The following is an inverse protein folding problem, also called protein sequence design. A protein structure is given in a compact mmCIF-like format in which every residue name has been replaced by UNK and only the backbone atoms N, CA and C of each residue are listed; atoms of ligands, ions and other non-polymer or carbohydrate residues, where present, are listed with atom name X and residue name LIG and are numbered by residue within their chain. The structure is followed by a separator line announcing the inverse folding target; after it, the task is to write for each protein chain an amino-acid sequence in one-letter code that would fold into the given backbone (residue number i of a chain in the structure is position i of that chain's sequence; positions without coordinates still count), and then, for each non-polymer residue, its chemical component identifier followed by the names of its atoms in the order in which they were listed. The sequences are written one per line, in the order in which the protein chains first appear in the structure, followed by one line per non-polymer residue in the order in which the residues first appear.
data_IF_102499477889
#
_entry.id   IF_102499477889
#
_cell.length_a   1.000
_cell.length_b   1.000
_cell.length_c   1.000
_cell.angle_alpha   90.00
_cell.angle_beta   90.00
_cell.angle_gamma   90.00
#
_symmetry.space_group_name_H-M   'P 1'
#
loop_
_entity.id
_entity.type
_entity.pdbx_description
1 polymer ?
#
# COMPACT_ATOMS: atom_id res chain seq x y z
N UNK A 1 9.54 -30.71 52.58
CA UNK A 1 9.22 -31.81 51.81
C UNK A 1 8.44 -31.22 50.73
N UNK A 2 8.62 -31.97 49.02
CA UNK A 2 9.78 -31.36 48.21
C UNK A 2 8.84 -30.57 46.75
N UNK A 3 9.75 -29.84 46.24
CA UNK A 3 10.35 -30.08 45.41
C UNK A 3 9.65 -30.28 43.94
N UNK A 4 9.37 -29.57 43.04
CA UNK A 4 9.68 -29.92 41.51
C UNK A 4 10.23 -28.43 40.69
N UNK A 5 11.19 -28.17 40.08
CA UNK A 5 11.83 -28.91 39.44
C UNK A 5 11.94 -28.79 37.96
N UNK A 6 12.48 -27.63 37.96
CA UNK A 6 13.14 -26.85 36.51
C UNK A 6 14.34 -27.55 35.79
N UNK A 7 13.83 -28.72 34.95
CA UNK A 7 15.00 -28.60 34.26
C UNK A 7 15.25 -27.66 32.68
N UNK A 8 16.92 -27.25 32.69
CA UNK A 8 17.05 -26.57 32.06
C UNK A 8 17.51 -27.63 30.70
N UNK A 9 16.84 -26.76 29.61
CA UNK A 9 16.91 -27.09 27.77
C UNK A 9 17.51 -26.23 27.59
N UNK A 10 18.70 -26.56 26.81
CA UNK A 10 19.87 -25.02 25.63
C UNK A 10 18.66 -24.87 25.03
N UNK A 11 18.79 -23.99 24.15
CA UNK A 11 18.65 -23.19 23.12
C UNK A 11 18.94 -24.00 21.84
N UNK A 12 18.15 -24.73 21.16
CA UNK A 12 18.16 -25.23 19.65
C UNK A 12 19.00 -23.92 18.56
N UNK A 13 19.98 -23.28 18.62
CA UNK A 13 20.33 -22.50 17.92
C UNK A 13 20.38 -23.29 15.91
N UNK A 14 19.57 -23.39 15.20
CA UNK A 14 19.09 -23.49 13.73
C UNK A 14 18.91 -21.68 13.22
N UNK A 15 19.75 -21.77 12.39
CA UNK A 15 19.83 -20.68 11.58
C UNK A 15 19.21 -21.41 10.31
N UNK A 16 17.94 -20.78 10.25
CA UNK A 16 17.25 -20.92 8.86
C UNK A 16 16.86 -19.38 8.33
N UNK A 17 17.73 -18.85 7.40
CA UNK A 17 17.48 -18.03 6.33
C UNK A 17 16.10 -18.21 5.97
N UNK A 18 14.98 -17.22 5.97
CA UNK A 18 13.85 -17.75 5.12
C UNK A 18 13.02 -16.53 5.17
N UNK A 19 13.62 -15.71 4.45
CA UNK A 19 12.21 -14.44 3.72
C UNK A 19 11.56 -14.91 2.33
N UNK A 20 10.04 -15.01 3.41
CA UNK A 20 8.97 -15.24 2.15
C UNK A 20 9.21 -13.99 1.32
N UNK A 21 9.68 -14.49 0.05
CA UNK A 21 9.15 -13.37 -1.00
C UNK A 21 7.76 -14.00 -1.38
N UNK A 22 6.90 -13.57 -1.18
CA UNK A 22 5.24 -13.22 -1.58
C UNK A 22 5.36 -13.24 -3.35
N UNK A 23 5.68 -15.13 -3.85
CA UNK A 23 5.27 -14.77 -5.66
C UNK A 23 4.08 -14.74 -6.21
N UNK A 24 4.25 -13.42 -6.60
CA UNK A 24 3.23 -12.89 -7.10
C UNK A 24 2.87 -13.58 -8.69
N UNK A 25 1.89 -14.35 -9.06
CA UNK A 25 2.25 -14.73 -10.28
C UNK A 25 1.04 -14.47 -11.05
N UNK A 26 2.04 -13.72 -12.12
CA UNK A 26 0.58 -12.76 -12.99
C UNK A 26 0.69 -13.88 -14.56
N UNK A 27 -0.28 -14.45 -14.74
CA UNK A 27 -0.39 -15.35 -16.20
C UNK A 27 -0.98 -14.05 -16.93
N UNK A 28 -0.01 -13.57 -17.45
CA UNK A 28 -0.17 -13.08 -19.08
C UNK A 28 -0.47 -14.28 -20.16
N UNK A 29 -1.24 -13.76 -20.96
CA UNK A 29 -2.21 -14.57 -21.88
C UNK A 29 -1.16 -14.58 -23.36
N UNK A 30 -0.86 -16.07 -23.76
CA UNK A 30 0.41 -16.09 -24.85
C UNK A 30 0.38 -15.07 -25.77
N UNK A 31 -0.34 -13.99 -25.93
CA UNK A 31 -0.20 -13.80 -27.66
C UNK A 31 0.61 -12.82 -27.71
N UNK A 32 0.81 -12.05 -26.85
CA UNK A 32 1.98 -10.54 -26.87
C UNK A 32 3.28 -10.49 -26.61
N UNK A 33 4.00 -11.14 -27.24
CA UNK A 33 5.85 -11.05 -27.72
C UNK A 33 6.07 -11.03 -29.00
N UNK A 34 6.14 -10.01 -29.14
CA UNK A 34 6.77 -9.63 -30.22
C UNK A 34 8.14 -8.59 -29.73
N UNK A 35 8.84 -9.22 -29.47
CA UNK A 35 10.77 -9.03 -29.80
C UNK A 35 10.99 -8.13 -28.96
N UNK A 36 11.44 -8.43 -27.62
CA UNK A 36 13.07 -7.24 -27.75
C UNK A 36 14.04 -8.67 -27.04
N UNK A 37 14.69 -8.60 -28.13
CA UNK A 37 16.12 -9.31 -27.78
C UNK A 37 16.93 -9.19 -26.19
N UNK A 38 16.55 -9.80 -25.47
CA UNK A 38 17.77 -9.68 -24.30
C UNK A 38 17.90 -11.00 -24.26
N UNK A 39 18.86 -11.95 -24.41
CA UNK A 39 19.42 -12.60 -24.20
C UNK A 39 20.42 -13.24 -23.13
N UNK A 40 20.13 -12.54 -21.72
CA UNK A 40 20.96 -13.32 -20.60
C UNK A 40 20.82 -14.81 -20.60
N UNK A 41 22.03 -15.42 -21.64
CA UNK A 41 22.35 -16.82 -20.83
C UNK A 41 23.40 -16.91 -19.41
N UNK A 42 22.64 -17.35 -18.85
CA UNK A 42 23.89 -18.07 -17.94
C UNK A 42 23.75 -19.41 -18.41
N UNK A 43 25.33 -19.74 -18.67
CA UNK A 43 26.24 -20.82 -19.09
C UNK A 43 27.41 -20.92 -18.14
N UNK A 44 27.70 -21.32 -17.02
CA UNK A 44 28.73 -21.83 -16.93
C UNK A 44 29.52 -23.66 -17.91
N UNK A 45 30.59 -22.90 -17.88
CA UNK A 45 31.61 -24.11 -18.35
C UNK A 45 32.04 -24.76 -19.48
N UNK A 46 33.35 -24.36 -20.45
CA UNK A 46 33.36 -25.44 -21.82
C UNK A 46 32.83 -24.92 -23.05
N UNK A 47 33.30 -23.67 -23.39
CA UNK A 47 33.86 -22.79 -24.95
C UNK A 47 34.96 -22.33 -24.45
N UNK A 48 36.25 -22.80 -23.60
CA UNK A 48 37.56 -22.28 -23.73
C UNK A 48 38.54 -22.65 -24.82
N UNK A 49 37.86 -24.22 -25.58
CA UNK A 49 38.80 -25.17 -26.07
C UNK A 49 38.87 -24.79 -27.74
N UNK A 50 37.55 -24.29 -28.09
CA UNK A 50 37.25 -24.35 -29.91
C UNK A 50 37.23 -23.36 -30.38
N UNK A 51 37.33 -22.19 -29.45
CA UNK A 51 37.71 -20.77 -30.62
C UNK A 51 39.07 -20.48 -31.10
N UNK A 52 40.02 -21.33 -29.83
CA UNK A 52 41.37 -21.13 -30.59
C UNK A 52 42.08 -21.64 -31.45
N UNK A 53 41.46 -22.62 -32.02
CA UNK A 53 42.14 -23.58 -33.42
C UNK A 53 41.27 -22.91 -34.89
N UNK A 54 40.33 -21.69 -34.68
CA UNK A 54 40.26 -20.99 -36.20
C UNK A 54 40.43 -19.53 -36.05
N UNK A 55 41.84 -19.14 -35.06
CA UNK A 55 42.24 -17.98 -34.97
C UNK A 55 43.65 -18.30 -35.97
N UNK A 56 43.31 -19.05 -37.05
CA UNK A 56 44.77 -19.07 -38.38
C UNK A 56 44.35 -17.42 -39.20
N UNK A 57 45.04 -16.93 -38.12
CA UNK A 57 45.56 -15.63 -39.31
C UNK A 57 44.23 -14.79 -40.14
N UNK A 58 43.43 -14.88 -39.67
CA UNK A 58 42.42 -13.40 -40.67
C UNK A 58 43.63 -12.17 -39.91
N UNK A 59 43.78 -11.54 -41.32
CA UNK A 59 44.94 -10.14 -40.78
C UNK A 59 43.80 -9.09 -40.40
N UNK A 60 44.10 -8.59 -39.32
CA UNK A 60 43.20 -7.15 -38.36
C UNK A 60 42.94 -6.50 -39.38
N UNK A 61 41.50 -6.46 -39.50
CA UNK A 61 40.82 -6.13 -40.06
C UNK A 61 41.05 -4.13 -40.09
N UNK A 62 41.91 -3.46 -41.14
CA UNK A 62 41.84 -2.20 -40.75
C UNK A 62 40.50 -1.76 -40.37
N UNK A 63 40.55 -1.64 -38.73
CA UNK A 63 39.16 -0.39 -38.69
C UNK A 63 39.59 0.83 -39.27
N UNK A 64 38.95 1.12 -40.34
CA UNK A 64 38.69 2.20 -40.82
C UNK A 64 38.48 3.40 -39.89
N UNK A 65 39.36 4.11 -39.33
CA UNK A 65 38.55 5.38 -38.46
C UNK A 65 37.53 5.92 -38.95
N UNK A 66 36.63 6.31 -38.12
CA UNK A 66 35.39 7.13 -38.30
C UNK A 66 35.71 8.20 -39.31
N UNK A 67 35.03 8.34 -40.58
CA UNK A 67 35.19 9.91 -41.19
C UNK A 67 34.72 11.15 -40.32
N UNK A 68 35.04 12.42 -40.81
CA UNK A 68 34.83 14.04 -39.84
C UNK A 68 33.28 13.39 -40.08
N UNK A 69 32.57 13.23 -41.20
CA UNK A 69 30.86 13.45 -41.31
C UNK A 69 30.27 12.36 -40.54
N UNK A 70 31.15 11.10 -39.88
CA UNK A 70 30.43 10.04 -39.05
C UNK A 70 30.36 10.57 -37.60
N UNK A 71 31.70 10.91 -37.38
CA UNK A 71 31.90 12.05 -36.14
C UNK A 71 31.00 13.09 -35.74
N UNK A 72 30.57 13.61 -36.98
CA UNK A 72 29.46 14.54 -36.57
C UNK A 72 28.43 14.64 -36.33
N UNK A 73 27.95 13.22 -37.59
CA UNK A 73 26.33 12.72 -36.67
C UNK A 73 26.59 11.97 -35.85
N UNK A 74 27.39 11.55 -35.01
CA UNK A 74 27.57 10.83 -33.73
C UNK A 74 27.56 12.00 -32.66
N UNK A 75 27.81 12.92 -32.68
CA UNK A 75 27.88 14.28 -31.85
C UNK A 75 26.60 14.93 -31.64
N UNK A 76 26.06 15.09 -33.12
CA UNK A 76 24.18 15.38 -33.03
C UNK A 76 23.57 14.71 -32.45
N UNK A 77 23.96 13.21 -32.60
CA UNK A 77 23.06 11.79 -32.52
C UNK A 77 23.43 12.34 -30.82
N UNK A 78 24.29 12.13 -30.05
CA UNK A 78 24.23 12.22 -28.56
C UNK A 78 23.86 13.40 -28.13
N UNK A 79 24.11 15.01 -28.91
CA UNK A 79 23.53 16.04 -28.24
C UNK A 79 21.66 15.34 -28.04
N UNK A 80 21.35 15.03 -29.01
CA UNK A 80 19.64 14.51 -28.92
C UNK A 80 19.48 13.89 -28.31
N UNK A 81 20.15 12.71 -27.81
CA UNK A 81 20.03 11.52 -26.79
C UNK A 81 20.14 12.44 -25.63
N UNK A 82 20.70 13.42 -25.15
CA UNK A 82 21.16 14.28 -23.86
C UNK A 82 20.06 15.27 -23.99
N UNK A 83 19.83 15.81 -24.32
CA UNK A 83 18.31 16.74 -24.50
C UNK A 83 17.31 15.47 -24.13
N UNK A 84 17.20 14.81 -24.82
CA UNK A 84 15.64 13.58 -24.71
C UNK A 84 16.14 13.17 -23.05
N UNK A 85 16.98 12.57 -22.42
CA UNK A 85 17.06 12.60 -21.00
C UNK A 85 16.74 13.79 -19.94
N UNK A 86 17.49 14.71 -20.26
CA UNK A 86 16.86 15.92 -19.78
C UNK A 86 15.57 16.34 -19.84
N UNK A 87 15.13 16.33 -20.79
CA UNK A 87 13.23 16.18 -20.91
C UNK A 87 12.52 15.29 -20.00
N UNK A 88 12.78 14.43 -20.47
CA UNK A 88 12.38 12.85 -19.54
C UNK A 88 12.50 13.10 -17.98
N UNK A 89 13.60 13.56 -17.22
CA UNK A 89 13.84 14.36 -15.78
C UNK A 89 13.13 15.39 -15.74
N UNK A 90 13.03 16.22 -16.23
CA UNK A 90 11.82 17.62 -16.07
C UNK A 90 10.93 17.37 -15.77
N UNK A 91 9.92 15.85 -16.74
CA UNK A 91 8.80 15.71 -16.36
C UNK A 91 8.83 14.40 -15.24
N UNK A 92 10.16 13.85 -14.95
CA UNK A 92 9.73 13.22 -13.74
C UNK A 92 9.83 13.75 -12.51
N UNK A 93 10.54 15.08 -12.71
CA UNK A 93 10.54 16.21 -11.54
C UNK A 93 9.27 16.40 -11.14
N UNK A 94 9.00 17.31 -12.60
CA UNK A 94 7.35 17.50 -12.35
C UNK A 94 5.88 16.75 -12.15
N UNK A 95 6.10 15.37 -12.07
CA UNK A 95 5.56 14.23 -11.33
C UNK A 95 5.40 14.31 -10.10
N UNK A 96 7.15 14.08 -9.76
CA UNK A 96 6.70 14.06 -7.97
C UNK A 96 6.51 15.09 -7.42
N UNK A 97 6.54 16.13 -7.62
CA UNK A 97 6.22 17.64 -6.98
C UNK A 97 4.75 17.47 -7.21
N UNK A 98 3.94 16.98 -8.17
CA UNK A 98 2.58 16.17 -8.32
C UNK A 98 1.64 15.36 -7.77
N UNK A 99 3.00 14.08 -7.23
CA UNK A 99 2.63 13.43 -6.66
C UNK A 99 2.81 13.71 -5.00
N UNK A 100 3.58 14.91 -4.79
CA UNK A 100 3.60 15.55 -3.35
C UNK A 100 2.17 16.02 -3.01
N UNK A 101 2.09 16.56 -4.20
CA UNK A 101 1.02 18.06 -3.57
C UNK A 101 -0.41 16.89 -3.10
N UNK A 102 -0.74 16.06 -4.43
CA UNK A 102 -1.68 14.99 -3.97
C UNK A 102 -1.57 14.16 -2.74
N UNK A 103 -0.33 13.89 -2.43
CA UNK A 103 -0.03 13.19 -1.00
C UNK A 103 -1.09 14.25 0.13
N UNK A 104 -0.33 15.20 0.30
CA UNK A 104 -1.00 16.48 0.53
C UNK A 104 -2.32 16.60 1.09
N UNK A 105 -2.93 16.65 0.12
CA UNK A 105 -4.62 16.86 -0.31
C UNK A 105 -5.21 15.57 0.61
N UNK A 106 -4.45 14.35 0.66
CA UNK A 106 -5.08 13.19 1.05
C UNK A 106 -4.93 13.48 2.61
N UNK A 107 -4.01 13.61 2.83
CA UNK A 107 -4.00 14.53 4.27
C UNK A 107 -4.54 15.01 5.42
N UNK A 108 -4.52 16.11 4.19
CA UNK A 108 -6.13 17.20 4.53
C UNK A 108 -7.09 16.58 4.91
N UNK A 109 -7.52 15.85 3.76
CA UNK A 109 -9.08 15.20 3.49
C UNK A 109 -9.27 14.07 4.84
N UNK A 110 -8.49 13.56 5.04
CA UNK A 110 -8.31 12.15 6.16
C UNK A 110 -8.28 12.87 7.41
N UNK A 111 -7.66 14.46 7.65
CA UNK A 111 -7.99 15.11 9.24
C UNK A 111 -9.36 15.44 9.01
N UNK A 112 -9.28 16.24 8.03
CA UNK A 112 -11.25 16.66 8.26
C UNK A 112 -12.40 15.76 8.22
N UNK A 113 -12.14 14.19 7.86
CA UNK A 113 -13.16 13.41 7.92
C UNK A 113 -12.81 12.90 9.27
N UNK A 114 -11.85 12.65 9.47
CA UNK A 114 -11.49 12.20 11.31
C UNK A 114 -11.81 12.88 12.37
N UNK A 115 -11.71 14.67 12.10
CA UNK A 115 -12.57 16.09 12.78
C UNK A 115 -13.99 15.95 13.11
N UNK A 116 -14.62 15.16 11.77
CA UNK A 116 -15.57 15.09 11.57
C UNK A 116 -16.21 14.04 12.13
N UNK A 117 -15.81 12.95 12.15
CA UNK A 117 -16.07 11.67 13.04
C UNK A 117 -16.21 11.70 14.34
N UNK A 118 -15.10 12.17 14.53
CA UNK A 118 -14.80 12.71 15.97
C UNK A 118 -16.02 13.53 16.56
N UNK A 119 -17.00 14.68 15.99
CA UNK A 119 -18.22 15.30 16.28
C UNK A 119 -19.07 14.18 16.59
N UNK A 120 -19.23 13.42 15.62
CA UNK A 120 -20.30 12.51 15.62
C UNK A 120 -20.10 11.03 16.42
N UNK A 121 -19.04 11.14 16.89
CA UNK A 121 -18.64 9.95 18.03
C UNK A 121 -18.70 10.39 18.96
N UNK A 122 -18.52 11.95 19.59
CA UNK A 122 -18.54 12.76 21.37
C UNK A 122 -20.23 12.86 21.66
N UNK A 123 -21.07 13.40 20.59
CA UNK A 123 -22.58 13.33 20.36
C UNK A 123 -23.48 11.90 20.81
N UNK A 124 -22.79 10.76 20.05
CA UNK A 124 -23.33 8.89 19.91
C UNK A 124 -22.95 8.79 21.48
N UNK A 125 -21.67 8.92 21.99
CA UNK A 125 -21.21 8.49 23.23
C UNK A 125 -21.96 9.75 24.37
N UNK A 126 -22.58 10.57 24.28
CA UNK A 126 -23.13 11.56 25.11
C UNK A 126 -24.79 10.68 25.18
N UNK A 127 -25.21 10.57 23.88
CA UNK A 127 -26.70 10.14 24.27
C UNK A 127 -26.40 8.78 25.05
N UNK A 128 -25.65 7.65 25.25
CA UNK A 128 -25.49 6.67 25.70
C UNK A 128 -25.43 6.94 26.91
N UNK A 129 -24.27 7.75 27.35
CA UNK A 129 -23.95 8.18 28.66
C UNK A 129 -23.05 7.11 28.70
N UNK A 130 -21.82 7.31 27.69
CA UNK A 130 -20.56 6.54 27.63
C UNK A 130 -19.19 7.33 27.76
N UNK A 131 -18.61 6.86 28.37
CA UNK A 131 -17.22 7.34 28.60
C UNK A 131 -16.41 7.30 27.16
N UNK A 132 -15.49 7.96 27.05
CA UNK A 132 -14.80 8.15 25.60
C UNK A 132 -14.02 6.99 25.68
N UNK A 133 -13.60 6.56 26.43
CA UNK A 133 -12.68 5.38 26.42
C UNK A 133 -14.08 4.07 26.34
N UNK A 134 -14.86 4.23 26.17
CA UNK A 134 -15.61 3.11 26.47
C UNK A 134 -15.86 1.82 25.27
N UNK A 135 -15.86 0.63 25.21
CA UNK A 135 -15.80 -0.49 24.91
C UNK A 135 -16.88 -0.68 23.58
N UNK A 136 -16.95 -1.26 22.63
CA UNK A 136 -18.02 -2.06 21.82
C UNK A 136 -19.47 -2.89 22.83
N UNK A 137 -18.42 -3.52 23.83
CA UNK A 137 -19.54 -4.17 24.65
C UNK A 137 -19.75 -3.27 25.19
N UNK A 138 -19.80 -1.93 26.12
CA UNK A 138 -19.99 -0.77 26.53
C UNK A 138 -21.29 -0.43 26.23
N UNK A 139 -21.12 0.20 24.85
CA UNK A 139 -22.04 0.46 23.66
C UNK A 139 -23.22 -0.51 24.06
N UNK A 140 -23.11 -1.75 23.55
CA UNK A 140 -24.30 -2.59 22.90
C UNK A 140 -25.06 -3.10 25.05
N UNK A 141 -24.22 -2.69 26.02
CA UNK A 141 -25.00 -2.72 27.18
C UNK A 141 -25.71 -1.55 27.63
N UNK A 142 -25.08 -0.48 27.33
CA UNK A 142 -25.75 1.33 27.18
C UNK A 142 -26.97 1.28 26.85
N UNK A 143 -27.12 0.15 25.05
CA UNK A 143 -28.24 0.07 24.32
C UNK A 143 -29.44 -0.41 24.72
N UNK A 144 -28.91 -1.91 24.86
CA UNK A 144 -29.81 -2.91 25.71
C UNK A 144 -30.72 -1.95 27.09
N UNK A 145 -29.73 -1.25 27.85
CA UNK A 145 -30.33 -0.84 29.12
C UNK A 145 -31.03 0.96 28.94
N UNK A 146 -30.98 1.41 28.18
CA UNK A 146 -31.47 2.74 27.35
C UNK A 146 -32.84 2.15 26.99
N UNK A 147 -32.94 1.02 25.52
CA UNK A 147 -33.96 0.43 24.77
C UNK A 147 -34.95 0.02 25.75
N UNK A 148 -35.14 -0.31 26.83
CA UNK A 148 -36.03 -1.20 27.74
C UNK A 148 -36.20 -0.09 28.52
N UNK A 149 -35.77 0.85 28.63
CA UNK A 149 -36.16 2.51 29.33
C UNK A 149 -37.44 2.92 28.32
N UNK A 150 -36.51 3.54 27.38
CA UNK A 150 -37.55 4.15 26.68
C UNK A 150 -38.05 3.89 25.60
N UNK A 151 -38.45 2.25 25.69
CA UNK A 151 -38.81 1.58 24.25
C UNK A 151 -40.41 2.06 24.00
N UNK A 152 -41.09 2.22 23.13
CA UNK A 152 -41.98 3.10 22.55
C UNK A 152 -43.09 2.25 22.93
N UNK A 153 -43.05 1.02 23.15
CA UNK A 153 -44.27 0.38 23.47
C UNK A 153 -44.87 0.15 24.97
N UNK A 154 -43.75 0.26 25.90
CA UNK A 154 -43.87 0.97 27.50
C UNK A 154 -43.83 2.19 27.47
N UNK A 155 -43.58 3.24 26.57
CA UNK A 155 -44.02 4.52 27.07
C UNK A 155 -45.05 5.04 25.64
N UNK A 156 -46.11 4.39 25.55
CA UNK A 156 -46.92 4.97 24.13
C UNK A 156 -47.62 5.82 24.59
N UNK A 157 -47.54 6.76 25.42
CA UNK A 157 -48.34 8.37 25.89
C UNK A 157 -46.86 9.68 25.96
N UNK A 158 -45.73 8.93 26.12
CA UNK A 158 -44.54 9.54 26.17
C UNK A 158 -43.81 10.01 24.80
N UNK A 159 -43.90 11.49 24.03
CA UNK A 159 -43.70 11.23 23.08
C UNK A 159 -42.23 11.96 22.91
N UNK A 160 -41.71 12.44 24.23
CA UNK A 160 -40.20 12.73 24.73
C UNK A 160 -39.17 11.19 24.80
N UNK A 161 -39.68 10.01 25.44
CA UNK A 161 -39.08 8.74 25.29
C UNK A 161 -39.19 8.09 24.16
N UNK A 162 -39.91 8.36 22.91
CA UNK A 162 -40.44 8.15 21.52
C UNK A 162 -38.70 8.71 20.93
N UNK A 163 -39.00 10.52 21.00
CA UNK A 163 -37.94 10.84 20.88
C UNK A 163 -36.29 10.38 20.93
N UNK A 164 -36.26 10.36 22.19
CA UNK A 164 -35.06 9.85 23.08
C UNK A 164 -34.66 8.83 22.46
N UNK A 165 -35.76 7.84 22.40
CA UNK A 165 -35.59 6.08 21.69
C UNK A 165 -34.69 6.50 20.68
N UNK A 166 -35.18 7.24 19.40
CA UNK A 166 -34.28 7.76 18.04
C UNK A 166 -33.26 7.88 18.28
N UNK A 167 -32.49 9.01 19.05
CA UNK A 167 -31.65 9.28 19.25
C UNK A 167 -30.79 8.36 20.31
N UNK A 168 -31.22 6.97 20.51
CA UNK A 168 -30.62 6.19 21.24
C UNK A 168 -29.76 4.66 19.86
N UNK A 169 -30.71 4.91 19.17
CA UNK A 169 -30.93 4.32 18.10
C UNK A 169 -29.81 4.72 16.97
N UNK A 170 -30.04 5.53 17.06
CA UNK A 170 -29.02 6.37 16.05
C UNK A 170 -27.60 6.59 16.10
N UNK A 171 -27.23 7.27 17.28
CA UNK A 171 -26.27 7.34 18.49
C UNK A 171 -25.32 5.95 18.46
N UNK A 172 -25.96 4.33 18.48
CA UNK A 172 -25.48 3.42 18.16
C UNK A 172 -24.91 3.06 17.17
N UNK A 173 -25.96 3.10 16.23
CA UNK A 173 -25.69 3.07 14.66
C UNK A 173 -24.17 3.85 14.37
N UNK A 174 -23.83 5.22 14.36
CA UNK A 174 -23.22 5.86 14.71
C UNK A 174 -21.67 5.34 15.14
N UNK A 175 -21.74 5.13 16.45
CA UNK A 175 -20.68 4.19 17.29
C UNK A 175 -20.48 2.97 16.59
N UNK A 176 -21.14 2.14 15.33
CA UNK A 176 -21.06 1.04 14.60
C UNK A 176 -20.75 1.49 13.14
N UNK A 177 -20.75 2.13 12.77
CA UNK A 177 -20.52 2.81 11.56
C UNK A 177 -21.15 2.60 10.48
N UNK A 178 -22.60 2.35 10.93
CA UNK A 178 -24.05 1.84 10.29
C UNK A 178 -24.75 3.35 9.43
N UNK A 179 -24.62 4.30 9.61
CA UNK A 179 -25.07 5.41 9.60
C UNK A 179 -24.42 6.44 8.83
N UNK A 180 -23.76 7.08 7.44
CA UNK A 180 -23.67 7.70 7.52
C UNK A 180 -23.50 9.07 7.73
N UNK A 181 -23.09 10.36 7.89
CA UNK A 181 -23.01 11.53 8.43
C UNK A 181 -24.39 12.48 7.29
N UNK A 182 -25.27 12.22 7.40
CA UNK A 182 -25.69 13.24 6.62
C UNK A 182 -26.98 13.95 8.25
N UNK A 183 -26.95 14.94 8.85
CA UNK A 183 -27.66 15.86 9.35
C UNK A 183 -27.80 17.02 9.07
N UNK A 184 -29.26 17.90 8.92
CA UNK A 184 -29.01 18.42 7.90
C UNK A 184 -29.20 20.50 9.29
#
# INVERSE_FOLDING_TARGET
MPRGGYRGGKPPTKSITGEKAVMVSFRLAPETLLQLDTIALGWGTTRTGLVERLVGQAPPTPQLAPSSAELDALRVALAASQQGRQRLTAELTALTERELAYQAEITDLRDRLALAQQGGNSWARGVLHLAEDAGPEDVIRAFRDLSKRYHPDLNRDDAEAGRYFRDIVMAREMLQGLVGEDRP
#
